data_IF_888270580953
#
_entry.id   IF_888270580953
#
_cell.length_a   1.000
_cell.length_b   1.000
_cell.length_c   1.000
_cell.angle_alpha   90.00
_cell.angle_beta   90.00
_cell.angle_gamma   90.00
#
_symmetry.space_group_name_H-M   'P 1'
#
loop_
_entity.id
_entity.type
_entity.pdbx_description
1 polymer ?
#
# COMPACT_ATOMS: atom_id res chain seq x y z
N UNK A 1 21.52 -17.02 -21.58
CA UNK A 1 21.20 -17.59 -20.12
C UNK A 1 20.27 -17.34 -19.67
N UNK A 2 18.89 -18.05 -19.45
CA UNK A 2 17.59 -18.30 -19.31
C UNK A 2 17.58 -17.80 -17.85
N UNK A 3 17.53 -16.57 -17.72
CA UNK A 3 16.83 -16.35 -15.82
C UNK A 3 16.05 -17.06 -15.37
N UNK A 4 16.65 -17.84 -13.94
CA UNK A 4 15.65 -18.53 -13.89
C UNK A 4 14.52 -17.20 -12.44
N UNK A 5 13.01 -18.26 -12.65
CA UNK A 5 12.17 -17.01 -11.48
C UNK A 5 12.91 -16.76 -10.43
N UNK A 6 13.73 -16.89 -9.81
CA UNK A 6 14.72 -16.58 -8.92
C UNK A 6 15.51 -15.68 -8.82
N UNK A 7 16.21 -16.07 -10.16
CA UNK A 7 17.06 -14.62 -10.63
C UNK A 7 16.73 -13.31 -10.23
N UNK A 8 14.97 -13.61 -10.75
CA UNK A 8 14.33 -11.87 -10.47
C UNK A 8 14.50 -11.19 -9.45
N UNK A 9 14.96 -11.90 -8.01
CA UNK A 9 14.60 -11.80 -6.78
C UNK A 9 15.58 -10.61 -6.42
N UNK A 10 16.14 -10.12 -7.33
CA UNK A 10 17.68 -9.15 -6.40
C UNK A 10 17.51 -7.79 -7.35
N UNK A 11 16.76 -7.15 -7.53
CA UNK A 11 17.21 -5.92 -8.58
C UNK A 11 17.57 -4.83 -7.61
N UNK A 12 18.80 -4.53 -6.92
CA UNK A 12 19.21 -4.01 -5.93
C UNK A 12 19.42 -4.76 -4.66
N UNK A 13 19.87 -5.83 -4.79
CA UNK A 13 19.92 -6.62 -3.47
C UNK A 13 19.09 -6.41 -2.40
N UNK A 14 17.57 -6.44 -2.57
CA UNK A 14 16.79 -5.91 -1.61
C UNK A 14 16.60 -7.27 -1.41
N UNK A 15 15.44 -8.09 -0.35
CA UNK A 15 14.66 -9.13 -0.37
C UNK A 15 13.55 -9.08 -1.26
N UNK A 16 13.04 -10.34 -1.83
CA UNK A 16 11.80 -9.79 -2.51
C UNK A 16 11.11 -8.30 -2.99
N UNK A 17 11.20 -8.00 -4.02
CA UNK A 17 10.29 -6.54 -3.88
C UNK A 17 8.43 -6.83 -3.76
N UNK A 18 8.30 -7.31 -3.72
CA UNK A 18 6.69 -7.39 -3.43
C UNK A 18 6.65 -7.80 -2.00
N UNK A 19 7.13 -8.61 -1.34
CA UNK A 19 6.90 -8.71 0.25
C UNK A 19 7.86 -7.57 1.04
N UNK A 20 8.94 -7.04 0.43
CA UNK A 20 8.75 -5.49 1.14
C UNK A 20 8.42 -4.64 0.26
N UNK A 21 7.74 -4.18 -0.49
CA UNK A 21 6.76 -3.12 -0.75
C UNK A 21 5.62 -3.14 0.01
N UNK A 22 5.03 -5.02 0.28
CA UNK A 22 3.80 -4.89 0.81
C UNK A 22 4.20 -4.58 2.85
N UNK A 23 5.27 -4.88 3.13
CA UNK A 23 5.62 -4.92 4.61
C UNK A 23 5.99 -2.98 4.43
N UNK A 24 6.61 -2.75 3.96
CA UNK A 24 6.79 -0.67 4.28
C UNK A 24 5.59 -0.33 3.87
N UNK A 25 4.84 -0.81 3.07
CA UNK A 25 3.56 -0.13 3.05
C UNK A 25 2.72 -0.45 3.98
N UNK A 26 2.29 -1.86 4.68
CA UNK A 26 1.36 -2.20 5.78
C UNK A 26 1.89 -1.47 7.04
N UNK A 27 2.92 -1.34 7.25
CA UNK A 27 4.35 -0.47 8.49
C UNK A 27 3.87 1.18 8.77
N UNK A 28 4.12 1.43 7.44
CA UNK A 28 4.00 2.85 7.47
C UNK A 28 2.43 3.17 7.30
N UNK A 29 1.76 3.09 6.91
CA UNK A 29 0.22 3.23 6.94
C UNK A 29 -1.00 2.71 8.19
N UNK A 30 -0.29 1.09 8.23
CA UNK A 30 -1.07 0.75 9.51
C UNK A 30 -0.91 0.72 10.42
N UNK A 31 0.34 0.71 10.63
CA UNK A 31 1.22 0.48 12.06
C UNK A 31 1.84 2.15 12.52
N UNK A 32 2.68 2.72 11.72
CA UNK A 32 3.05 3.82 12.17
C UNK A 32 2.26 5.04 12.53
N UNK A 33 1.16 5.07 11.03
CA UNK A 33 0.62 6.23 11.43
C UNK A 33 -0.14 6.23 12.59
N UNK A 34 -1.47 5.54 12.62
CA UNK A 34 -1.67 5.09 13.83
C UNK A 34 -1.41 5.39 15.45
N UNK A 35 -0.14 4.91 15.64
CA UNK A 35 0.33 5.33 16.67
C UNK A 35 1.04 7.07 16.93
N UNK A 36 1.74 7.09 15.71
CA UNK A 36 1.30 9.19 15.80
C UNK A 36 0.55 10.16 16.25
N UNK A 37 -0.86 9.44 15.66
CA UNK A 37 -2.17 10.37 15.38
C UNK A 37 -3.25 9.55 17.20
N UNK A 38 -3.07 8.46 17.05
CA UNK A 38 -3.86 8.13 18.25
C UNK A 38 -3.50 7.76 19.59
N UNK A 39 -2.30 7.49 19.06
CA UNK A 39 -0.70 6.98 20.65
C UNK A 39 -1.81 8.05 22.10
N UNK A 40 -2.27 8.94 22.01
CA UNK A 40 -2.41 9.78 23.59
C UNK A 40 -3.95 9.28 23.63
N UNK A 41 -4.85 8.12 22.77
CA UNK A 41 -5.66 7.45 22.58
C UNK A 41 -5.87 6.24 23.08
N UNK A 42 -4.93 5.87 22.44
CA UNK A 42 -4.78 4.12 22.04
C UNK A 42 -4.37 3.86 23.55
N UNK A 43 -5.16 3.33 25.27
CA UNK A 43 -4.58 2.41 26.13
C UNK A 43 -4.12 1.25 25.77
N UNK A 44 -3.42 0.35 26.51
CA UNK A 44 -3.15 -0.86 26.89
C UNK A 44 -2.79 -2.03 25.68
N UNK A 45 -2.80 -1.57 24.53
CA UNK A 45 -2.36 -2.17 23.18
C UNK A 45 -4.02 -2.40 22.27
N UNK A 46 -4.91 -1.35 22.85
CA UNK A 46 -5.94 -1.38 22.03
C UNK A 46 -5.89 -0.95 20.68
N UNK A 47 -6.77 -1.74 19.62
CA UNK A 47 -7.41 -1.46 18.24
C UNK A 47 -7.30 -0.14 17.92
N UNK A 48 -6.56 0.43 16.86
CA UNK A 48 -6.78 1.73 16.33
C UNK A 48 -8.56 1.96 15.89
N UNK A 49 -8.81 0.77 15.72
CA UNK A 49 -10.44 1.03 15.07
C UNK A 49 -11.58 1.27 16.06
N UNK A 50 -11.48 0.67 17.55
CA UNK A 50 -12.09 0.88 18.40
C UNK A 50 -11.91 1.99 19.39
N UNK A 51 -9.86 2.28 19.76
CA UNK A 51 -9.64 3.90 19.88
C UNK A 51 -10.41 4.73 19.21
N UNK A 52 -10.81 4.70 17.93
CA UNK A 52 -11.29 5.81 16.91
C UNK A 52 -13.00 5.61 18.02
N UNK A 53 -14.00 4.74 17.71
CA UNK A 53 -15.07 4.50 17.99
C UNK A 53 -15.17 4.50 19.46
N UNK A 54 -14.31 4.74 20.53
CA UNK A 54 -13.83 5.21 21.47
C UNK A 54 -14.15 6.37 22.04
N UNK A 55 -13.47 7.27 21.08
CA UNK A 55 -13.31 8.75 20.78
C UNK A 55 -14.58 9.52 19.94
N UNK A 56 -15.39 8.29 19.02
CA UNK A 56 -16.59 8.66 18.85
C UNK A 56 -17.52 9.40 19.51
N UNK A 57 -17.46 8.37 20.71
CA UNK A 57 -18.55 7.92 21.75
C UNK A 57 -18.40 8.97 23.20
N UNK A 58 -17.11 9.22 23.33
CA UNK A 58 -16.53 9.74 24.32
C UNK A 58 -16.25 11.64 24.02
N UNK A 59 -17.43 11.98 24.04
CA UNK A 59 -17.75 13.66 23.88
C UNK A 59 -16.82 14.44 24.52
N UNK A 60 -16.07 15.23 23.99
CA UNK A 60 -14.77 16.06 25.19
C UNK A 60 -13.80 15.73 25.66
N UNK A 61 -12.78 14.18 24.96
CA UNK A 61 -12.01 13.64 25.87
C UNK A 61 -11.18 14.12 24.27
N UNK A 62 -11.39 13.94 23.10
CA UNK A 62 -10.78 14.58 21.85
C UNK A 62 -11.13 15.43 21.33
N UNK A 63 -10.53 16.55 21.05
CA UNK A 63 -10.44 17.42 19.80
C UNK A 63 -11.54 17.64 18.64
N UNK A 64 -12.08 17.87 18.35
CA UNK A 64 -12.69 17.93 17.16
C UNK A 64 -11.52 17.55 15.59
N UNK A 65 -10.38 18.68 15.84
CA UNK A 65 -9.20 18.66 14.91
C UNK A 65 -8.91 17.46 14.76
N UNK A 66 -8.77 16.83 15.98
CA UNK A 66 -8.19 15.71 16.19
C UNK A 66 -8.99 14.30 15.93
N UNK A 67 -10.42 14.22 15.97
CA UNK A 67 -11.02 13.06 15.65
C UNK A 67 -11.11 12.97 14.37
N UNK A 68 -11.15 14.75 13.52
CA UNK A 68 -11.24 14.31 11.84
C UNK A 68 -10.35 13.18 11.24
N UNK A 69 -8.77 13.69 12.00
CA UNK A 69 -7.47 13.36 11.58
C UNK A 69 -7.70 11.74 11.90
N UNK A 70 -8.36 11.25 12.70
CA UNK A 70 -8.54 10.30 12.80
C UNK A 70 -9.40 9.17 12.12
N UNK A 71 -10.66 10.22 11.95
CA UNK A 71 -11.39 9.00 10.66
C UNK A 71 -10.39 9.03 9.32
N UNK A 72 -9.68 10.14 9.18
CA UNK A 72 -9.77 10.03 7.82
C UNK A 72 -8.35 8.89 7.63
N UNK A 73 -7.19 9.04 8.38
CA UNK A 73 -5.98 8.16 8.90
C UNK A 73 -6.74 6.79 8.85
N UNK A 74 -7.99 6.17 9.44
CA UNK A 74 -8.71 5.07 9.23
C UNK A 74 -9.70 5.11 7.67
N UNK A 75 -9.98 5.55 7.51
CA UNK A 75 -10.01 5.96 5.94
C UNK A 75 -8.89 5.60 4.59
N UNK A 76 -7.72 6.17 4.92
CA UNK A 76 -6.91 5.91 4.55
C UNK A 76 -5.96 4.68 4.58
N UNK A 77 -6.58 4.09 5.27
CA UNK A 77 -5.95 2.86 5.91
C UNK A 77 -6.96 1.55 5.27
N UNK A 78 -8.31 2.07 5.37
CA UNK A 78 -9.01 1.02 4.64
C UNK A 78 -9.24 1.07 3.32
N UNK A 79 -9.25 1.89 2.88
CA UNK A 79 -8.38 2.10 1.13
C UNK A 79 -7.16 1.16 0.71
N UNK A 80 -6.55 1.21 1.17
CA UNK A 80 -4.99 0.47 1.57
C UNK A 80 -5.17 -0.99 1.37
N UNK A 81 -6.67 -1.41 2.18
CA UNK A 81 -6.94 -2.70 2.33
C UNK A 81 -7.80 -3.23 0.93
N UNK A 82 -7.82 -2.12 0.28
CA UNK A 82 -8.82 -2.78 -0.94
C UNK A 82 -7.77 -2.82 -2.39
N UNK A 83 -6.47 -2.32 -1.92
CA UNK A 83 -5.81 -1.51 -3.18
C UNK A 83 -4.69 -2.79 -3.58
N UNK A 84 -4.80 -3.40 -1.77
CA UNK A 84 -3.53 -4.36 -1.72
C UNK A 84 -3.53 -5.94 -2.03
N UNK A 85 -4.93 -5.92 -2.56
CA UNK A 85 -4.93 -7.47 -3.20
C UNK A 85 -4.42 -7.54 -4.92
N UNK A 86 -5.42 -6.20 -5.25
CA UNK A 86 -4.93 -5.78 -6.74
C UNK A 86 -3.25 -5.95 -6.68
N UNK A 87 -2.53 -4.71 -6.05
CA UNK A 87 -1.06 -4.69 -6.26
C UNK A 87 -0.81 -6.40 -5.94
N UNK A 88 -0.67 -7.30 -5.18
CA UNK A 88 -0.47 -8.47 -4.94
C UNK A 88 -0.53 -9.73 -6.31
N UNK A 89 -1.88 -9.59 -6.81
CA UNK A 89 -2.25 -10.51 -7.98
C UNK A 89 -0.97 -9.58 -8.88
N UNK A 90 -1.20 -8.43 -9.13
CA UNK A 90 -0.10 -7.59 -10.37
C UNK A 90 1.16 -8.35 -10.29
N UNK A 91 2.02 -8.00 -9.04
CA UNK A 91 2.89 -8.08 -8.41
C UNK A 91 3.48 -9.88 -8.69
N UNK A 92 2.49 -10.86 -9.06
CA UNK A 92 2.58 -12.24 -8.15
C UNK A 92 2.68 -12.83 -10.15
N UNK A 93 1.56 -12.11 -10.63
CA UNK A 93 1.41 -11.95 -11.86
C UNK A 93 2.52 -11.59 -12.90
N UNK A 94 3.55 -10.55 -12.57
CA UNK A 94 4.60 -10.21 -13.00
C UNK A 94 5.93 -11.01 -12.48
N UNK A 95 5.85 -11.62 -11.20
CA UNK A 95 6.92 -12.23 -10.64
C UNK A 95 6.83 -13.48 -11.81
N UNK A 96 5.84 -14.26 -11.35
CA UNK A 96 5.78 -15.93 -12.58
C UNK A 96 5.53 -15.66 -13.91
N UNK A 97 5.04 -14.45 -14.61
CA UNK A 97 5.16 -14.23 -16.05
C UNK A 97 7.11 -13.63 -16.44
N UNK A 98 7.61 -13.50 -15.41
CA UNK A 98 9.01 -12.94 -15.26
C UNK A 98 9.43 -11.77 -16.22
N UNK A 99 8.69 -10.66 -15.68
CA UNK A 99 8.58 -9.92 -16.45
C UNK A 99 9.72 -8.83 -16.31
N UNK A 100 10.84 -8.30 -16.39
CA UNK A 100 11.99 -7.64 -16.49
C UNK A 100 12.41 -7.14 -15.16
N UNK A 101 13.54 -7.25 -14.03
CA UNK A 101 13.31 -7.18 -12.74
C UNK A 101 13.39 -5.59 -12.40
N UNK A 102 13.81 -5.06 -13.55
CA UNK A 102 14.33 -3.72 -13.23
C UNK A 102 12.92 -2.66 -13.24
N UNK A 103 11.86 -3.42 -14.16
CA UNK A 103 10.63 -2.52 -14.48
C UNK A 103 10.01 -3.27 -13.10
N UNK A 104 10.15 -4.20 -12.55
CA UNK A 104 9.09 -5.31 -11.61
C UNK A 104 9.46 -3.78 -10.59
N UNK A 105 10.40 -3.44 -10.35
CA UNK A 105 11.13 -2.78 -9.09
C UNK A 105 10.35 -1.48 -9.57
N UNK A 106 10.49 -0.73 -10.80
CA UNK A 106 10.42 0.56 -10.89
C UNK A 106 8.57 0.72 -10.25
N UNK A 107 7.82 -0.31 -10.93
CA UNK A 107 6.40 -0.28 -10.51
C UNK A 107 5.84 -0.75 -8.64
N UNK A 108 7.13 -1.26 -8.53
CA UNK A 108 6.58 -1.65 -6.93
C UNK A 108 6.92 -0.46 -5.76
N UNK A 109 8.01 0.23 -6.29
CA UNK A 109 8.61 2.03 -5.63
C UNK A 109 7.74 2.87 -6.05
N UNK A 110 7.22 3.02 -7.20
CA UNK A 110 6.33 4.28 -7.39
C UNK A 110 4.79 3.63 -6.73
N UNK A 111 4.47 2.29 -6.54
CA UNK A 111 3.10 1.89 -5.96
C UNK A 111 3.45 1.99 -4.18
N UNK A 112 4.54 1.94 -3.73
CA UNK A 112 4.96 2.27 -2.55
C UNK A 112 4.91 3.69 -2.40
N UNK A 113 5.92 4.94 -2.92
CA UNK A 113 5.35 6.07 -3.17
C UNK A 113 4.36 6.49 -2.95
N UNK A 114 3.76 6.42 -4.05
CA UNK A 114 1.95 6.53 -4.03
C UNK A 114 1.02 6.40 -3.05
N UNK A 115 1.21 5.12 -2.29
CA UNK A 115 0.62 4.94 -1.56
C UNK A 115 0.80 5.55 0.04
N UNK A 116 2.30 5.77 0.08
CA UNK A 116 2.51 7.08 0.90
C UNK A 116 2.02 8.34 0.61
N UNK A 117 2.58 8.99 -0.14
CA UNK A 117 2.04 9.82 -0.54
C UNK A 117 0.42 10.30 -0.32
N UNK A 118 -0.08 9.08 -0.88
CA UNK A 118 -1.79 9.34 -0.62
C UNK A 118 -2.37 9.51 0.43
N UNK A 119 -1.78 8.88 1.63
CA UNK A 119 -2.24 8.96 3.30
C UNK A 119 -1.84 10.56 3.52
N UNK A 120 -0.42 10.79 2.95
CA UNK A 120 0.08 12.22 3.77
C UNK A 120 -0.96 13.08 3.02
N UNK A 121 -1.63 13.33 1.85
CA UNK A 121 -2.89 13.83 0.87
C UNK A 121 -3.95 14.16 1.46
N UNK A 122 -4.46 12.97 2.53
CA UNK A 122 -5.50 12.66 2.76
C UNK A 122 -5.19 13.25 3.98
N UNK A 123 -4.65 13.56 4.89
CA UNK A 123 -4.82 13.81 6.08
C UNK A 123 -4.20 15.41 6.31
N UNK A 124 -3.78 15.79 4.91
CA UNK A 124 -3.82 17.15 4.67
C UNK A 124 -5.19 17.67 3.57
N UNK A 125 -6.13 16.90 3.48
CA UNK A 125 -7.14 17.24 2.72
C UNK A 125 -6.84 17.66 1.67
N UNK A 126 -5.87 17.45 0.81
CA UNK A 126 -5.56 17.57 -0.78
C UNK A 126 -5.88 16.84 -1.65
N UNK A 127 -7.81 16.99 -1.95
CA UNK A 127 -8.48 16.20 -2.34
C UNK A 127 -8.13 16.01 -3.73
N UNK A 128 -7.76 16.93 -4.48
CA UNK A 128 -7.29 16.22 -6.10
C UNK A 128 -5.81 15.56 -6.55
N UNK A 129 -4.80 15.93 -5.26
CA UNK A 129 -3.85 14.88 -5.32
C UNK A 129 -3.97 13.97 -4.74
N UNK A 130 -4.79 13.52 -3.71
CA UNK A 130 -5.27 11.97 -3.34
C UNK A 130 -5.95 11.48 -4.10
N UNK A 131 -6.74 11.97 -5.55
CA UNK A 131 -7.17 11.50 -6.38
C UNK A 131 -6.30 10.71 -7.19
N UNK A 132 -5.22 11.25 -7.69
CA UNK A 132 -3.94 11.89 -8.92
C UNK A 132 -3.09 10.22 -8.42
N UNK A 133 -2.80 10.09 -6.60
CA UNK A 133 -2.58 9.53 -6.19
C UNK A 133 -2.64 7.79 -6.06
N UNK A 134 -4.09 7.58 -5.91
CA UNK A 134 -5.03 6.95 -5.87
C UNK A 134 -4.58 5.81 -7.59
N UNK A 135 -4.75 6.57 -8.94
CA UNK A 135 -4.94 6.29 -9.52
C UNK A 135 -3.33 5.72 -10.55
N UNK A 136 -2.39 6.97 -9.81
CA UNK A 136 -1.35 6.33 -10.24
C UNK A 136 -0.98 4.97 -9.70
N UNK A 137 -1.48 4.66 -8.19
CA UNK A 137 -1.32 3.16 -7.80
C UNK A 137 -2.06 2.38 -8.12
N UNK A 138 -3.22 2.62 -8.95
CA UNK A 138 -4.08 1.81 -9.59
C UNK A 138 -3.30 1.29 -11.23
N UNK A 139 -2.79 2.07 -11.59
CA UNK A 139 -2.95 1.99 -12.69
C UNK A 139 -1.20 0.74 -12.91
N UNK A 140 -0.83 1.17 -11.66
CA UNK A 140 0.41 0.17 -11.36
C UNK A 140 0.05 -0.57 -11.45
N UNK A 141 -1.11 -1.50 -10.21
CA UNK A 141 -1.17 -2.89 -10.06
C UNK A 141 -1.66 -3.14 -11.51
N UNK A 142 -2.46 -2.69 -11.84
CA UNK A 142 -2.95 -3.04 -13.47
C UNK A 142 -1.56 -3.37 -14.27
N UNK A 143 -0.95 -2.05 -14.82
CA UNK A 143 0.19 -2.77 -15.74
C UNK A 143 0.88 -4.28 -15.36
N UNK A 144 1.18 -4.06 -13.91
CA UNK A 144 1.56 -5.47 -13.68
C UNK A 144 1.02 -6.48 -13.76
N UNK A 145 -0.12 -6.74 -13.68
CA UNK A 145 -1.38 -7.59 -13.74
C UNK A 145 -1.15 -7.75 -15.32
N UNK A 146 -1.38 -6.92 -16.34
CA UNK A 146 -1.37 -7.54 -17.94
C UNK A 146 -0.29 -7.56 -18.18
N UNK A 147 0.84 -7.02 -17.91
CA UNK A 147 2.33 -7.74 -18.53
C UNK A 147 2.66 -8.64 -17.92
N UNK A 148 2.91 -9.23 -16.72
CA UNK A 148 2.45 -10.48 -15.90
C UNK A 148 2.26 -11.48 -16.78
N UNK A 149 0.78 -11.11 -16.59
CA UNK A 149 -0.45 -11.86 -17.65
C UNK A 149 -0.14 -12.49 -18.91
N UNK A 150 0.35 -11.14 -19.51
CA UNK A 150 0.64 -11.78 -21.13
C UNK A 150 1.78 -13.04 -20.94
N UNK A 151 3.11 -12.34 -20.42
CA UNK A 151 3.98 -13.39 -20.07
C UNK A 151 3.52 -14.84 -19.92
N UNK A 152 2.31 -15.09 -19.00
CA UNK A 152 2.22 -16.08 -18.36
C UNK A 152 1.85 -16.57 -19.45
N UNK A 153 0.74 -16.43 -20.17
CA UNK A 153 -0.16 -16.81 -21.09
C UNK A 153 0.44 -17.37 -22.32
N UNK A 154 1.84 -16.49 -22.55
CA UNK A 154 2.55 -16.50 -23.95
C UNK A 154 3.44 -18.00 -23.43
N UNK A 155 3.89 -18.13 -22.09
CA UNK A 155 4.59 -19.20 -21.72
C UNK A 155 4.24 -20.74 -21.75
N UNK A 156 2.70 -20.25 -21.66
CA UNK A 156 2.06 -22.03 -21.30
C UNK A 156 0.79 -21.81 -22.12
N UNK A 157 0.67 -21.39 -23.38
CA UNK A 157 0.57 -21.44 -24.43
C UNK A 157 1.29 -22.29 -26.12
N UNK A 158 2.42 -22.01 -25.48
CA UNK A 158 3.40 -22.91 -26.76
C UNK A 158 3.74 -23.97 -26.18
#
# INVERSE_FOLDING_TARGET
MTTGPLDTLRPFGLPPTPVLSIILTYAINVFRTPRQFYGSVIKHNDDPTEALVRAEHEKGHVSPKRLGMMRRSAAASANLQECVPVFIAGAMAAWVGGVDPYRQNVYHIVWVVARWAYKDAYLRQAGLLRTALYFISMFVSIALLVEGGSLVTDRYSA
#
